data_IF_024326063575
#
_entry.id   IF_024326063575
#
_cell.length_a   1.000
_cell.length_b   1.000
_cell.length_c   1.000
_cell.angle_alpha   90.00
_cell.angle_beta   90.00
_cell.angle_gamma   90.00
#
_symmetry.space_group_name_H-M   'P 1'
#
loop_
_entity.id
_entity.type
_entity.pdbx_description
1 polymer ?
#
# COMPACT_ATOMS: atom_id res chain seq x y z
N UNK A 1 25.71 6.38 -13.06
CA UNK A 1 24.76 6.18 -12.83
C UNK A 1 24.16 6.59 -12.85
N UNK A 2 24.70 5.99 -13.33
CA UNK A 2 23.93 5.79 -13.68
C UNK A 2 23.15 6.27 -13.95
N UNK A 3 23.30 6.54 -14.05
CA UNK A 3 23.00 6.69 -13.84
C UNK A 3 21.53 7.21 -13.81
N UNK A 4 21.78 7.22 -14.09
CA UNK A 4 21.08 7.20 -14.18
C UNK A 4 20.85 7.43 -14.70
N UNK A 5 21.36 7.18 -15.40
CA UNK A 5 20.58 7.39 -16.06
C UNK A 5 19.88 6.74 -16.32
N UNK A 6 20.05 6.72 -16.79
CA UNK A 6 19.30 6.72 -16.84
C UNK A 6 18.27 7.02 -17.12
N UNK A 7 17.86 8.07 -18.10
CA UNK A 7 16.21 9.01 -18.16
C UNK A 7 15.17 7.95 -18.86
N UNK A 8 15.64 7.49 -20.16
CA UNK A 8 15.41 6.85 -21.25
C UNK A 8 14.61 5.35 -20.38
N UNK A 9 15.04 5.03 -19.55
CA UNK A 9 15.29 3.54 -18.75
C UNK A 9 14.02 3.91 -17.60
N UNK A 10 13.99 5.01 -17.38
CA UNK A 10 12.46 5.54 -16.46
C UNK A 10 11.24 5.46 -17.53
N UNK A 11 11.23 5.65 -18.54
CA UNK A 11 10.15 5.97 -19.64
C UNK A 11 9.63 4.76 -20.07
N UNK A 12 10.84 3.72 -20.19
CA UNK A 12 10.84 1.98 -19.82
C UNK A 12 9.77 1.71 -19.11
N UNK A 13 9.99 1.79 -17.99
CA UNK A 13 9.20 1.46 -16.91
C UNK A 13 7.93 1.53 -17.09
N UNK A 14 7.32 2.40 -17.40
CA UNK A 14 5.74 2.67 -17.81
C UNK A 14 5.01 1.90 -17.98
N UNK A 15 6.00 0.78 -18.54
CA UNK A 15 4.94 -0.67 -19.49
C UNK A 15 5.36 -2.09 -18.20
N UNK A 16 6.23 -1.31 -17.05
CA UNK A 16 6.81 -2.86 -16.64
C UNK A 16 5.22 -3.08 -15.78
N UNK A 17 5.18 -4.58 -15.69
CA UNK A 17 4.18 -4.83 -15.12
C UNK A 17 4.24 -4.65 -13.48
N UNK A 18 5.07 -4.77 -13.17
CA UNK A 18 5.00 -4.39 -11.53
C UNK A 18 4.58 -2.55 -11.51
N UNK A 19 5.01 -1.96 -12.19
CA UNK A 19 4.59 -0.28 -12.02
C UNK A 19 3.06 -0.14 -12.72
N UNK A 20 2.36 -0.97 -13.10
CA UNK A 20 1.13 -1.34 -12.89
C UNK A 20 0.66 -1.54 -12.09
N UNK A 21 0.71 -2.42 -11.59
CA UNK A 21 0.22 -3.33 -10.10
C UNK A 21 0.62 -2.43 -9.10
N UNK A 22 1.74 -1.80 -9.02
CA UNK A 22 1.58 -0.43 -7.97
C UNK A 22 0.80 0.73 -8.39
N UNK A 23 0.59 0.68 -9.31
CA UNK A 23 -0.54 2.02 -9.77
C UNK A 23 -1.77 1.42 -9.36
N UNK A 24 -1.98 0.43 -9.43
CA UNK A 24 -3.37 -0.20 -9.29
C UNK A 24 -3.18 -0.05 -8.15
N UNK A 25 -2.64 -0.76 -7.10
CA UNK A 25 -2.59 -0.85 -5.16
C UNK A 25 -2.65 0.38 -4.84
N UNK A 26 -2.13 1.74 -5.29
CA UNK A 26 -2.21 2.76 -4.90
C UNK A 26 -3.33 3.43 -5.03
N UNK A 27 -4.07 2.94 -6.24
CA UNK A 27 -5.69 3.08 -6.26
C UNK A 27 -6.70 2.84 -5.71
N UNK A 28 -6.39 1.86 -5.52
CA UNK A 28 -7.60 1.06 -4.52
C UNK A 28 -7.12 1.44 -2.87
N UNK A 29 -6.03 1.77 -3.01
CA UNK A 29 -5.77 2.75 -0.73
C UNK A 29 -6.78 3.65 -1.29
N UNK A 30 -6.44 4.03 -2.13
CA UNK A 30 -6.61 5.77 -2.67
C UNK A 30 -8.53 5.78 -1.69
N UNK A 31 -9.34 4.83 -2.04
CA UNK A 31 -10.62 4.59 -2.28
C UNK A 31 -10.65 4.40 -0.81
N UNK A 32 -9.66 3.57 -0.12
CA UNK A 32 -10.05 3.36 1.62
C UNK A 32 -10.79 4.65 2.30
N UNK A 33 -11.01 4.79 3.57
CA UNK A 33 -11.13 5.59 4.62
C UNK A 33 -9.45 6.09 4.82
N UNK A 34 -9.67 7.11 5.79
CA UNK A 34 -8.40 7.98 6.16
C UNK A 34 -7.66 7.20 7.18
N UNK A 35 -8.44 6.50 8.03
CA UNK A 35 -7.61 5.58 8.77
C UNK A 35 -7.34 4.51 8.19
N UNK A 36 -8.01 3.49 7.69
CA UNK A 36 -7.65 2.53 6.75
C UNK A 36 -6.18 2.99 5.69
N UNK A 37 -6.62 3.76 5.16
CA UNK A 37 -5.67 4.00 4.36
C UNK A 37 -4.64 4.20 5.18
N UNK A 38 -4.52 4.73 6.04
CA UNK A 38 -3.13 5.29 7.18
C UNK A 38 -2.30 4.01 7.69
N UNK A 39 -3.33 3.09 8.21
CA UNK A 39 -3.12 1.88 8.62
C UNK A 39 -1.89 1.52 7.65
N UNK A 40 -2.72 1.13 6.56
CA UNK A 40 -2.27 0.26 5.69
C UNK A 40 -0.77 0.36 4.72
N UNK A 41 -0.74 1.73 4.93
CA UNK A 41 0.72 2.60 4.24
C UNK A 41 1.42 2.61 4.86
N UNK A 42 1.61 2.39 6.36
CA UNK A 42 2.44 2.36 7.53
C UNK A 42 3.42 0.92 7.85
N UNK A 43 2.08 -0.19 6.86
CA UNK A 43 1.96 -1.44 7.08
C UNK A 43 3.03 -1.68 5.87
N UNK A 44 2.58 -1.10 5.05
CA UNK A 44 3.79 -1.28 3.72
C UNK A 44 5.26 -0.74 3.96
N UNK A 45 5.01 0.28 4.66
CA UNK A 45 6.55 0.78 5.28
C UNK A 45 7.02 0.00 6.35
N UNK A 46 6.76 -1.44 5.86
CA UNK A 46 7.66 -2.36 6.79
C UNK A 46 7.35 -2.11 8.68
N UNK A 47 6.27 -1.29 9.10
CA UNK A 47 6.24 -0.79 10.54
C UNK A 47 5.50 -2.05 11.17
N UNK A 48 5.82 -2.74 12.31
CA UNK A 48 5.67 -3.05 13.17
C UNK A 48 3.96 -3.12 13.65
N UNK A 49 3.28 -4.02 14.20
CA UNK A 49 1.65 -3.68 14.20
C UNK A 49 2.53 -2.38 16.19
N UNK A 50 3.10 -3.29 16.92
CA UNK A 50 3.11 -2.37 17.57
C UNK A 50 3.75 -0.65 17.20
N UNK A 51 4.19 -1.02 16.32
CA UNK A 51 4.75 0.74 16.01
C UNK A 51 3.22 1.79 15.58
N UNK A 52 2.16 0.48 14.49
CA UNK A 52 1.18 1.04 13.73
C UNK A 52 0.01 1.48 15.04
N UNK A 53 0.15 0.23 16.12
CA UNK A 53 -0.84 0.87 17.56
C UNK A 53 -0.09 2.23 18.43
N UNK A 54 1.26 2.52 18.22
CA UNK A 54 1.85 3.59 18.79
C UNK A 54 1.60 4.72 18.02
N UNK A 55 1.59 4.48 16.49
CA UNK A 55 1.43 6.18 15.59
C UNK A 55 -0.56 6.44 15.42
N UNK A 56 -1.41 5.46 15.65
CA UNK A 56 -2.49 5.44 15.36
C UNK A 56 -3.13 5.57 17.11
N UNK A 57 -2.93 4.77 17.94
CA UNK A 57 -3.57 5.28 19.10
C UNK A 57 -4.38 3.86 19.07
N UNK A 58 -4.22 2.45 18.61
CA UNK A 58 -5.40 1.73 18.66
C UNK A 58 -4.55 0.69 18.79
N UNK A 59 -4.74 -0.27 19.61
CA UNK A 59 -4.50 -1.26 20.02
C UNK A 59 -3.98 -2.53 19.20
N UNK A 60 -3.18 -3.13 19.67
CA UNK A 60 -2.30 -3.87 18.86
C UNK A 60 -2.70 -5.44 17.66
N UNK A 61 -3.98 -5.53 19.01
CA UNK A 61 -5.31 -6.06 18.68
C UNK A 61 -6.24 -5.57 17.39
N UNK A 62 -6.68 -4.47 17.67
CA UNK A 62 -7.41 -3.58 16.57
C UNK A 62 -6.41 -3.71 15.32
N UNK A 63 -5.21 -3.17 15.86
CA UNK A 63 -4.48 -3.22 13.89
C UNK A 63 -4.58 -4.13 13.55
N UNK A 64 -4.28 -5.04 14.57
CA UNK A 64 -4.31 -6.27 13.41
C UNK A 64 -5.48 -6.67 12.71
N UNK A 65 -6.80 -6.36 13.44
CA UNK A 65 -7.97 -6.74 12.51
C UNK A 65 -8.30 -5.99 11.56
N UNK A 66 -7.57 -4.26 12.09
CA UNK A 66 -8.13 -3.76 10.46
C UNK A 66 -7.21 -4.08 9.58
N UNK A 67 -6.02 -4.31 9.97
CA UNK A 67 -5.57 -4.58 8.07
C UNK A 67 -5.92 -6.25 7.81
N UNK A 68 -6.05 -6.75 8.61
CA UNK A 68 -7.16 -7.80 8.14
C UNK A 68 -7.99 -7.94 7.00
N UNK A 69 -9.01 -6.89 7.89
CA UNK A 69 -10.28 -6.40 6.73
C UNK A 69 -9.69 -5.07 5.82
N UNK A 70 -8.78 -4.67 5.84
CA UNK A 70 -8.37 -3.97 5.23
C UNK A 70 -7.50 -4.67 3.68
N UNK A 71 -6.69 -6.02 3.74
CA UNK A 71 -6.72 -6.80 2.66
C UNK A 71 -7.47 -7.63 2.53
N UNK A 72 -8.75 -7.91 3.23
CA UNK A 72 -9.90 -8.41 2.27
C UNK A 72 -10.37 -7.56 1.25
N UNK A 73 -10.68 -6.19 1.75
CA UNK A 73 -11.43 -4.89 0.46
C UNK A 73 -10.41 -4.99 -0.26
N UNK A 74 -9.28 -5.19 -0.35
CA UNK A 74 -8.07 -4.70 -1.13
C UNK A 74 -8.33 -5.87 -2.18
N UNK A 75 -8.41 -6.92 -1.77
CA UNK A 75 -8.98 -7.98 -2.73
C UNK A 75 -10.18 -8.05 -3.58
N UNK A 76 -10.70 -8.06 -3.16
CA UNK A 76 -12.11 -7.65 -3.66
C UNK A 76 -12.41 -6.71 -4.63
N UNK A 77 -11.47 -5.44 -4.39
CA UNK A 77 -11.49 -4.04 -5.17
C UNK A 77 -10.97 -4.67 -6.53
N UNK A 78 -9.73 -5.87 -6.48
CA UNK A 78 -9.03 -6.24 -7.77
C UNK A 78 -10.12 -7.49 -8.33
N UNK A 79 -10.64 -8.19 -7.71
CA UNK A 79 -11.64 -8.94 -8.57
C UNK A 79 -12.80 -8.16 -9.29
N UNK A 80 -13.52 -7.33 -8.79
CA UNK A 80 -13.82 -6.81 -9.40
C UNK A 80 -13.81 -5.75 -10.47
N UNK A 81 -12.35 -5.55 -10.57
CA UNK A 81 -12.10 -5.22 -11.90
C UNK A 81 -11.73 -6.08 -13.07
#
# INVERSE_FOLDING_TARGET
FVTLNREGDWMTEENDPLQEMLRQLYRMINQLGQLDKSIILLYLEDKSYDEISEITGLTVTNVATKLSRIKDKLKKMKKEE
#
